data_IF_121800600333
#
_entry.id   IF_121800600333
#
_cell.length_a   1.000
_cell.length_b   1.000
_cell.length_c   1.000
_cell.angle_alpha   90.00
_cell.angle_beta   90.00
_cell.angle_gamma   90.00
#
_symmetry.space_group_name_H-M   'P 1'
#
loop_
_entity.id
_entity.type
_entity.pdbx_description
1 polymer ?
#
# COMPACT_ATOMS: atom_id res chain seq x y z
N UNK A 1 -31.71 -27.21 13.20
CA UNK A 1 -30.81 -27.25 12.13
C UNK A 1 -30.28 -26.47 12.04
N UNK A 2 -28.56 -26.65 12.25
CA UNK A 2 -27.51 -25.63 12.28
C UNK A 2 -27.56 -25.07 10.76
N UNK A 3 -27.62 -23.66 10.81
CA UNK A 3 -27.51 -22.69 8.96
C UNK A 3 -25.72 -22.74 9.60
N UNK A 4 -25.68 -24.07 8.58
CA UNK A 4 -24.11 -23.86 8.46
C UNK A 4 -23.84 -23.61 6.29
N UNK A 5 -23.78 -21.60 6.92
CA UNK A 5 -23.44 -21.00 5.86
C UNK A 5 -22.05 -21.28 5.81
N UNK A 6 -22.00 -21.42 4.50
CA UNK A 6 -20.64 -21.85 3.83
C UNK A 6 -19.62 -20.05 4.48
N UNK A 7 -18.82 -21.11 5.35
CA UNK A 7 -17.92 -19.98 5.86
C UNK A 7 -16.87 -19.73 4.70
N UNK A 8 -16.85 -18.36 4.64
CA UNK A 8 -15.95 -17.56 3.35
C UNK A 8 -14.48 -18.24 3.80
N UNK A 9 -13.43 -18.75 3.24
CA UNK A 9 -11.93 -18.69 3.74
C UNK A 9 -11.60 -17.86 3.65
N UNK A 10 -10.96 -17.16 4.60
CA UNK A 10 -10.19 -15.71 5.17
C UNK A 10 -9.04 -15.99 3.93
N UNK A 11 -9.11 -14.51 3.32
CA UNK A 11 -8.30 -13.93 2.44
C UNK A 11 -6.75 -13.22 2.59
N UNK A 12 -6.01 -13.46 2.76
CA UNK A 12 -4.96 -12.57 2.65
C UNK A 12 -4.14 -12.21 1.69
N UNK A 13 -4.21 -10.78 1.00
CA UNK A 13 -3.59 -10.35 0.01
C UNK A 13 -2.42 -9.84 -0.24
N UNK A 14 -1.75 -10.57 -1.02
CA UNK A 14 -0.14 -10.33 -1.34
C UNK A 14 -0.09 -8.71 -1.67
N UNK A 15 -0.33 -8.11 -2.32
CA UNK A 15 -0.59 -6.23 -2.82
C UNK A 15 -2.26 -5.86 -2.65
N UNK A 16 -1.57 -4.29 -1.79
CA UNK A 16 -2.94 -3.61 -2.26
C UNK A 16 -2.31 -2.08 -2.33
N UNK A 17 -3.16 -1.10 -2.91
CA UNK A 17 -2.17 0.55 -3.12
C UNK A 17 -3.47 0.68 -2.50
N UNK A 18 -4.30 0.79 -1.52
CA UNK A 18 -5.44 1.68 -1.01
C UNK A 18 -4.59 3.00 -0.05
N UNK A 19 -3.18 2.59 0.06
CA UNK A 19 -2.75 3.81 0.62
C UNK A 19 -2.33 4.75 -0.49
N UNK A 20 -1.95 4.96 -1.67
CA UNK A 20 -1.24 5.76 -2.63
C UNK A 20 -2.98 6.03 -3.32
N UNK A 21 -4.18 5.08 -3.30
CA UNK A 21 -5.46 5.80 -3.73
C UNK A 21 -6.21 7.34 -2.27
N UNK A 22 -5.59 6.44 -1.07
CA UNK A 22 -6.40 7.56 -0.55
C UNK A 22 -5.68 8.92 -0.17
N UNK A 23 -4.31 8.54 -0.24
CA UNK A 23 -3.15 9.69 -0.47
C UNK A 23 -3.45 10.51 -1.67
N UNK A 24 -3.96 10.45 -2.69
CA UNK A 24 -4.39 10.96 -4.08
C UNK A 24 -4.99 11.47 -4.00
N UNK A 25 -6.47 10.74 -3.05
CA UNK A 25 -7.85 11.42 -3.28
C UNK A 25 -7.71 12.80 -2.19
N UNK A 26 -6.77 12.72 -1.17
CA UNK A 26 -5.88 13.92 -0.41
C UNK A 26 -5.67 15.06 -0.94
N UNK A 27 -4.77 14.59 -1.63
CA UNK A 27 -3.88 15.71 -2.94
C UNK A 27 -4.89 16.09 -3.83
N UNK A 28 -6.22 15.57 -4.33
CA UNK A 28 -6.80 15.98 -5.34
C UNK A 28 -7.69 17.06 -4.53
N UNK A 29 -8.10 17.00 -3.33
CA UNK A 29 -9.21 18.02 -2.80
C UNK A 29 -8.20 18.90 -1.67
N UNK A 30 -7.22 18.84 -2.37
CA UNK A 30 -6.03 19.96 -1.43
C UNK A 30 -6.39 20.21 0.32
N UNK A 31 -6.67 18.94 0.45
CA UNK A 31 -7.18 18.72 2.26
C UNK A 31 -6.23 17.41 2.69
N UNK A 32 -6.11 17.57 3.86
CA UNK A 32 -5.93 16.34 4.99
C UNK A 32 -6.74 15.15 4.28
N UNK A 33 -5.95 13.90 4.61
CA UNK A 33 -6.42 12.74 3.73
C UNK A 33 -7.46 12.24 4.92
N UNK A 34 -8.92 12.13 4.23
CA UNK A 34 -9.94 11.65 5.16
C UNK A 34 -10.10 10.07 4.92
N UNK A 35 -9.64 10.01 6.39
CA UNK A 35 -9.83 8.25 6.13
C UNK A 35 -11.24 8.07 6.39
N UNK A 36 -12.49 8.68 6.77
CA UNK A 36 -13.58 7.88 6.91
C UNK A 36 -14.08 7.73 5.49
N UNK A 37 -13.27 8.34 4.23
CA UNK A 37 -13.71 7.66 2.60
C UNK A 37 -13.14 6.11 2.90
N UNK A 38 -12.46 5.75 3.39
CA UNK A 38 -12.46 4.49 3.22
C UNK A 38 -13.59 3.55 3.88
N UNK A 39 -14.04 3.94 5.06
CA UNK A 39 -15.58 3.70 5.72
C UNK A 39 -17.07 4.12 4.31
N UNK A 40 -17.10 5.11 3.59
CA UNK A 40 -17.80 5.45 3.63
C UNK A 40 -18.16 5.01 1.99
N UNK A 41 -17.23 4.38 1.29
CA UNK A 41 -17.03 3.78 -0.07
C UNK A 41 -16.11 4.57 -1.19
N UNK A 42 -15.20 3.75 -1.21
CA UNK A 42 -13.81 4.12 -1.98
C UNK A 42 -14.07 3.66 -3.74
N UNK A 43 -13.36 4.26 -4.89
CA UNK A 43 -13.65 4.25 -5.85
C UNK A 43 -12.86 2.49 -5.82
N UNK A 44 -12.85 1.80 -6.81
CA UNK A 44 -11.94 0.54 -7.00
C UNK A 44 -12.18 -0.74 -5.90
N UNK A 45 -11.41 -1.11 -5.64
CA UNK A 45 -11.63 -2.93 -5.40
C UNK A 45 -11.34 -3.04 -3.68
N UNK A 46 -10.79 -2.20 -3.26
CA UNK A 46 -11.11 -2.20 -1.48
C UNK A 46 -11.49 -1.05 -1.22
N UNK A 47 -12.32 -1.11 0.16
CA UNK A 47 -12.89 -0.21 1.58
C UNK A 47 -13.44 -1.13 2.24
N UNK A 48 -13.79 -0.28 3.84
CA UNK A 48 -13.79 -1.16 4.83
C UNK A 48 -15.16 -2.07 4.55
N UNK A 49 -16.16 -1.74 3.98
CA UNK A 49 -17.13 -2.59 3.64
C UNK A 49 -17.17 -3.38 2.37
N UNK A 50 -16.17 -3.74 1.56
CA UNK A 50 -15.57 -4.89 0.35
C UNK A 50 -15.06 -5.61 1.40
N UNK A 51 -13.91 -4.96 1.89
CA UNK A 51 -12.77 -5.74 2.83
C UNK A 51 -13.52 -7.27 3.81
N UNK A 52 -14.57 -6.44 4.58
CA UNK A 52 -15.48 -7.02 5.22
C UNK A 52 -16.43 -8.26 4.73
N UNK A 53 -16.97 -7.83 3.68
CA UNK A 53 -17.84 -8.98 2.65
C UNK A 53 -17.08 -9.83 1.80
N UNK A 54 -15.85 -9.50 1.45
CA UNK A 54 -14.92 -10.39 0.79
C UNK A 54 -13.95 -11.50 1.80
N UNK A 55 -14.02 -11.28 3.24
CA UNK A 55 -13.07 -12.30 4.11
C UNK A 55 -11.92 -11.64 3.87
N UNK A 56 -12.00 -10.35 3.77
CA UNK A 56 -10.27 -10.07 4.01
C UNK A 56 -9.70 -9.76 5.06
N UNK A 57 -8.66 -10.83 5.65
CA UNK A 57 -8.10 -10.57 6.62
C UNK A 57 -6.73 -10.43 7.03
N UNK A 58 -6.24 -9.54 6.18
CA UNK A 58 -5.06 -8.93 5.97
C UNK A 58 -4.19 -8.69 4.61
N UNK A 59 -3.30 -8.43 4.65
CA UNK A 59 -2.42 -8.03 3.61
C UNK A 59 -1.47 -7.28 3.61
N UNK A 60 -0.78 -7.15 2.30
CA UNK A 60 0.74 -6.37 2.45
C UNK A 60 0.10 -4.91 1.82
N UNK A 61 0.11 -3.96 2.29
CA UNK A 61 -0.48 -2.77 2.30
C UNK A 61 0.67 -1.56 1.46
N UNK A 62 0.83 -1.94 0.27
CA UNK A 62 1.85 -1.17 -0.61
C UNK A 62 1.80 0.18 0.06
N UNK A 63 2.95 0.94 0.15
CA UNK A 63 3.54 2.52 -0.14
C UNK A 63 4.31 2.62 -1.42
N UNK A 64 3.67 3.41 -2.16
CA UNK A 64 4.23 3.45 -3.67
C UNK A 64 4.53 4.91 -3.55
N UNK A 65 5.46 5.03 -4.31
CA UNK A 65 6.09 6.72 -5.11
C UNK A 65 5.29 6.97 -6.22
N UNK A 66 4.94 7.68 -6.61
CA UNK A 66 4.02 7.74 -7.50
C UNK A 66 5.31 8.26 -9.28
N UNK A 67 5.31 8.11 -10.24
CA UNK A 67 6.03 8.24 -10.98
C UNK A 67 5.73 9.49 -11.60
N UNK A 68 6.30 10.74 -11.92
CA UNK A 68 6.50 11.90 -12.45
C UNK A 68 5.90 12.23 -13.70
N UNK A 69 4.94 11.18 -14.42
CA UNK A 69 4.53 10.99 -16.05
C UNK A 69 3.01 11.23 -15.70
N UNK A 70 2.38 11.19 -16.60
CA UNK A 70 1.08 11.29 -17.39
C UNK A 70 0.75 9.31 -17.44
N UNK A 71 -0.13 9.19 -16.61
CA UNK A 71 -0.04 7.81 -16.39
C UNK A 71 -1.34 7.58 -17.12
N UNK A 72 -2.16 7.77 -17.45
CA UNK A 72 -3.53 8.01 -18.41
C UNK A 72 -2.90 7.55 -19.81
N UNK A 73 -1.73 8.33 -20.10
CA UNK A 73 -0.89 8.00 -21.46
C UNK A 73 -0.12 7.24 -21.78
N UNK A 74 0.43 6.68 -20.85
CA UNK A 74 1.41 5.16 -20.35
C UNK A 74 0.46 4.16 -20.29
N UNK A 75 -0.59 3.97 -19.68
CA UNK A 75 -1.99 2.86 -19.67
C UNK A 75 -2.46 2.86 -21.13
N UNK A 76 -2.88 3.92 -21.68
CA UNK A 76 -3.42 3.65 -23.70
C UNK A 76 -2.04 2.85 -24.21
N UNK A 77 -1.07 3.24 -23.82
CA UNK A 77 0.20 2.71 -25.16
C UNK A 77 0.43 1.31 -24.86
N UNK A 78 0.13 1.27 -23.15
CA UNK A 78 0.78 -0.27 -22.41
C UNK A 78 -0.62 -1.35 -23.12
N UNK A 79 -1.67 -0.56 -23.63
CA UNK A 79 -2.74 -1.30 -23.76
C UNK A 79 -2.64 -1.64 -25.47
N UNK A 80 -1.70 -1.23 -26.15
CA UNK A 80 -1.61 -1.78 -27.54
C UNK A 80 -0.79 -3.07 -27.41
N UNK A 81 -0.80 -3.82 -28.50
CA UNK A 81 -0.37 -5.36 -28.42
C UNK A 81 0.93 -5.59 -28.75
N UNK A 82 1.70 -4.59 -29.06
CA UNK A 82 2.56 -4.78 -29.10
C UNK A 82 3.15 -3.35 -28.31
N UNK A 83 4.53 -3.24 -27.41
CA UNK A 83 4.65 -1.84 -26.75
C UNK A 83 5.85 -2.01 -26.61
N UNK A 84 6.89 -0.93 -26.79
CA UNK A 84 8.37 -0.92 -25.88
C UNK A 84 8.56 0.95 -25.81
N UNK A 85 8.35 1.32 -23.78
CA UNK A 85 8.22 2.15 -23.56
C UNK A 85 9.40 2.19 -22.48
N UNK A 86 10.30 3.53 -22.57
CA UNK A 86 11.25 3.76 -22.01
C UNK A 86 10.80 3.34 -19.95
N UNK A 87 11.52 3.53 -19.44
CA UNK A 87 11.03 3.65 -18.53
C UNK A 87 11.11 4.65 -17.20
N UNK A 88 10.56 5.27 -16.45
CA UNK A 88 10.06 6.73 -16.15
C UNK A 88 12.06 6.87 -15.05
N UNK A 89 12.26 7.71 -15.15
CA UNK A 89 13.53 8.46 -14.47
C UNK A 89 13.31 8.14 -12.84
N UNK A 90 14.36 7.86 -12.46
CA UNK A 90 14.89 7.74 -11.15
C UNK A 90 14.57 9.22 -10.45
N UNK A 91 13.64 8.85 -9.37
CA UNK A 91 12.74 9.84 -7.82
C UNK A 91 14.57 9.74 -7.53
N UNK A 92 14.53 11.18 -6.65
CA UNK A 92 15.53 11.26 -5.31
C UNK A 92 14.85 11.00 -4.02
N UNK A 93 15.64 10.29 -3.40
CA UNK A 93 15.45 10.20 -2.36
C UNK A 93 14.39 11.17 -1.32
N UNK A 94 15.26 12.48 -1.57
CA UNK A 94 14.23 13.19 -1.00
C UNK A 94 12.72 13.95 -1.49
N UNK A 95 12.63 13.75 -2.18
CA UNK A 95 11.18 13.49 -3.48
C UNK A 95 10.42 12.32 -2.95
N UNK A 96 11.12 11.51 -2.82
CA UNK A 96 10.04 10.19 -2.41
C UNK A 96 9.78 9.82 -0.96
N UNK A 97 10.92 10.59 0.01
CA UNK A 97 10.62 10.32 1.26
C UNK A 97 9.14 10.75 1.57
N UNK A 98 8.84 12.34 1.61
CA UNK A 98 7.51 12.72 2.15
C UNK A 98 6.30 12.20 1.78
N UNK A 99 6.43 11.63 0.43
CA UNK A 99 5.62 10.88 -0.20
C UNK A 99 5.00 9.40 0.51
N UNK A 100 6.31 8.76 0.84
CA UNK A 100 6.02 7.71 1.45
C UNK A 100 6.12 7.98 3.22
N UNK A 101 5.92 9.19 3.48
CA UNK A 101 5.89 9.46 5.25
C UNK A 101 4.60 9.23 5.11
N UNK A 102 3.60 10.08 4.40
CA UNK A 102 2.31 10.40 4.41
C UNK A 102 1.99 9.38 3.79
N UNK A 103 1.80 8.18 3.28
CA UNK A 103 1.28 6.81 3.02
C UNK A 103 1.57 6.05 4.38
N UNK A 104 2.86 6.21 5.22
CA UNK A 104 2.89 5.07 6.36
C UNK A 104 2.22 6.12 7.27
N UNK A 105 1.59 7.09 7.45
CA UNK A 105 1.06 8.39 8.32
C UNK A 105 -0.52 7.78 8.21
N UNK A 106 -0.98 7.66 6.56
CA UNK A 106 -2.57 6.82 6.32
C UNK A 106 -2.71 5.95 7.16
N UNK A 107 -1.66 4.84 7.43
CA UNK A 107 -1.65 3.20 7.39
C UNK A 107 -1.84 3.53 8.84
N UNK A 108 -0.90 3.75 9.68
CA UNK A 108 -1.13 4.23 11.07
C UNK A 108 -2.26 5.20 11.99
N UNK A 109 -2.97 6.00 10.88
CA UNK A 109 -4.22 6.47 11.42
C UNK A 109 -5.49 5.79 11.13
N UNK A 110 -5.36 4.88 9.65
CA UNK A 110 -6.23 3.58 9.53
C UNK A 110 -6.28 2.81 10.82
N UNK A 111 -5.22 2.48 11.54
CA UNK A 111 -4.52 1.51 12.37
C UNK A 111 -5.13 2.06 13.76
N UNK A 112 -5.01 3.45 14.30
CA UNK A 112 -5.64 4.30 15.11
C UNK A 112 -7.31 4.19 15.37
N UNK A 113 -7.99 4.27 14.11
CA UNK A 113 -9.36 4.31 13.77
C UNK A 113 -9.93 2.94 14.26
N UNK A 114 -9.05 1.66 14.49
CA UNK A 114 -9.51 1.24 14.57
C UNK A 114 -9.66 -0.31 13.48
N UNK A 115 -9.42 0.14 12.60
CA UNK A 115 -9.87 -0.74 11.29
C UNK A 115 -9.23 -1.57 10.46
N UNK A 116 -7.99 -1.33 11.40
CA UNK A 116 -6.80 -2.78 11.04
C UNK A 116 -5.56 -2.90 12.22
N UNK A 117 -4.97 -3.42 12.22
CA UNK A 117 -3.61 -3.64 13.10
C UNK A 117 -2.24 -3.56 12.39
N UNK A 118 -1.32 -2.88 12.34
CA UNK A 118 0.16 -2.91 11.57
C UNK A 118 0.66 -4.28 12.43
N UNK A 119 1.09 -4.89 11.74
CA UNK A 119 1.68 -6.56 12.29
C UNK A 119 3.53 -6.22 12.18
N UNK A 120 4.14 -6.13 12.52
CA UNK A 120 5.41 -6.71 12.90
C UNK A 120 6.17 -7.51 13.52
N UNK A 121 5.18 -8.71 13.51
CA UNK A 121 5.54 -9.60 14.36
C UNK A 121 4.87 -11.32 13.94
N UNK A 122 5.43 -12.16 13.36
CA UNK A 122 4.21 -13.27 12.90
C UNK A 122 3.19 -13.57 14.26
N UNK A 123 3.60 -13.61 15.51
CA UNK A 123 2.20 -13.32 16.89
C UNK A 123 1.41 -12.77 16.67
N UNK A 124 1.87 -11.19 16.73
CA UNK A 124 0.73 -10.49 15.79
C UNK A 124 -0.51 -10.55 14.92
N UNK A 125 0.35 -11.28 13.93
CA UNK A 125 -0.38 -11.48 12.46
C UNK A 125 -1.10 -12.74 13.24
N UNK A 126 -1.07 -14.11 13.52
CA UNK A 126 -1.70 -14.91 14.06
C UNK A 126 -2.80 -14.02 15.46
N UNK A 127 -2.44 -13.26 16.08
CA UNK A 127 -3.27 -12.67 17.15
C UNK A 127 -4.64 -12.20 16.27
N UNK A 128 -4.02 -10.67 14.71
CA UNK A 128 -5.13 -10.36 13.82
C UNK A 128 -6.01 -12.10 13.70
N UNK A 129 -5.24 -12.70 12.82
CA UNK A 129 -6.23 -13.69 12.04
C UNK A 129 -7.01 -14.50 13.00
N UNK A 130 -6.77 -15.11 14.08
CA UNK A 130 -7.22 -15.43 15.73
C UNK A 130 -8.56 -14.35 15.75
N UNK A 131 -8.59 -13.32 15.65
CA UNK A 131 -9.60 -12.66 16.68
C UNK A 131 -10.40 -11.54 15.77
N UNK A 132 -10.06 -12.52 14.53
CA UNK A 132 -10.99 -11.46 13.42
C UNK A 132 -10.81 -10.20 12.66
N UNK A 133 -9.33 -9.59 13.11
CA UNK A 133 -8.83 -8.02 13.14
C UNK A 133 -8.02 -8.37 11.69
N UNK A 134 -8.29 -7.16 10.81
CA UNK A 134 -7.40 -6.73 9.40
C UNK A 134 -6.22 -6.69 9.97
N UNK A 135 -5.32 -7.88 9.55
CA UNK A 135 -3.61 -7.72 9.93
C UNK A 135 -2.54 -6.82 8.48
N UNK A 136 -2.68 -6.07 9.06
CA UNK A 136 -1.38 -5.06 8.06
C UNK A 136 -0.20 -5.11 8.03
N UNK A 137 0.49 -5.78 7.02
CA UNK A 137 2.30 -5.77 6.51
C UNK A 137 2.40 -4.37 5.76
N UNK A 138 2.99 -3.34 6.91
CA UNK A 138 3.26 -2.09 6.12
C UNK A 138 4.59 -2.88 5.21
N UNK A 139 4.19 -2.52 3.51
CA UNK A 139 5.57 -2.50 2.64
C UNK A 139 5.83 -1.66 1.44
N UNK A 140 6.74 -1.71 1.37
CA UNK A 140 7.30 -0.52 0.56
C UNK A 140 7.75 -1.07 -0.69
N UNK A 141 6.88 -0.45 -2.13
CA UNK A 141 7.23 -0.91 -3.67
C UNK A 141 7.84 -0.23 -4.21
N UNK A 142 9.16 -0.72 -4.36
CA UNK A 142 10.17 0.56 -5.03
C UNK A 142 10.79 1.36 -3.95
N UNK A 143 12.29 0.77 -3.61
CA UNK A 143 13.42 1.77 -2.29
C UNK A 143 13.67 3.00 -2.99
N UNK A 144 12.93 3.78 -3.45
CA UNK A 144 12.92 5.05 -3.92
C UNK A 144 13.41 5.95 -2.63
N UNK A 145 12.76 6.06 -1.48
CA UNK A 145 12.87 6.57 -0.46
C UNK A 145 13.51 6.43 0.87
N UNK A 146 14.32 4.85 0.42
CA UNK A 146 15.84 5.05 1.07
C UNK A 146 16.68 5.30 0.77
N UNK A 147 17.23 5.70 1.59
CA UNK A 147 19.05 6.90 1.13
C UNK A 147 20.40 5.80 1.20
N UNK A 148 21.22 6.26 1.05
CA UNK A 148 22.82 5.50 0.63
C UNK A 148 22.86 4.71 2.10
N UNK A 149 22.30 5.28 3.31
CA UNK A 149 23.10 4.84 4.64
C UNK A 149 21.96 4.57 5.31
N UNK A 150 20.78 4.13 4.80
CA UNK A 150 19.92 3.36 5.07
C UNK A 150 19.20 3.71 6.67
N UNK A 151 19.56 5.09 6.73
CA UNK A 151 18.61 5.58 8.09
C UNK A 151 17.52 5.99 7.75
N UNK A 152 16.89 6.55 6.22
CA UNK A 152 15.41 6.36 6.29
C UNK A 152 15.17 4.56 6.57
N UNK A 153 15.62 3.68 5.77
CA UNK A 153 15.09 2.17 6.02
C UNK A 153 15.18 1.66 7.81
N UNK A 154 16.25 2.47 8.61
CA UNK A 154 16.07 2.10 10.39
C UNK A 154 14.57 3.09 10.76
N UNK A 155 14.43 3.99 10.19
CA UNK A 155 13.24 4.85 11.08
C UNK A 155 11.80 4.21 10.14
N UNK A 156 11.42 3.90 9.01
CA UNK A 156 10.54 2.98 8.19
C UNK A 156 10.21 1.38 9.02
N UNK A 157 11.20 1.12 9.60
CA UNK A 157 11.32 -0.16 10.06
C UNK A 157 10.66 -0.02 11.34
N UNK A 158 10.76 1.00 12.09
CA UNK A 158 10.75 1.13 13.52
C UNK A 158 8.83 1.64 13.31
N UNK A 159 9.06 2.76 12.42
CA UNK A 159 7.46 2.81 11.78
C UNK A 159 6.80 1.45 11.92
N UNK A 160 7.07 0.38 11.58
CA UNK A 160 6.50 -0.98 11.27
C UNK A 160 6.40 -1.58 9.74
N UNK A 161 7.46 -0.90 9.61
CA UNK A 161 7.98 -1.77 8.20
C UNK A 161 8.35 -3.07 7.84
N UNK A 162 8.16 -4.00 7.08
CA UNK A 162 8.24 -5.91 7.28
C UNK A 162 8.80 -5.67 5.86
N UNK A 163 8.16 -5.34 4.75
CA UNK A 163 8.46 -5.70 3.91
C UNK A 163 8.80 -4.65 3.05
N UNK A 164 9.52 -5.19 1.54
CA UNK A 164 10.15 -3.91 0.85
C UNK A 164 10.45 -4.90 -0.77
N UNK A 165 9.95 -4.23 -1.85
CA UNK A 165 10.36 -4.49 -2.86
C UNK A 165 11.48 -3.53 -3.29
N UNK A 166 12.51 -4.02 -4.18
CA UNK A 166 13.77 -2.78 -4.02
C UNK A 166 13.60 -2.17 -5.29
N UNK A 167 12.82 -3.00 -5.93
CA UNK A 167 12.44 -1.91 -7.41
C UNK A 167 11.14 -2.86 -8.12
N UNK A 168 10.64 -1.23 -8.60
CA UNK A 168 9.15 -2.00 -9.49
C UNK A 168 9.73 -1.56 -10.66
N UNK A 169 8.61 -0.76 -11.79
CA UNK A 169 8.93 -0.45 -13.04
C UNK A 169 9.98 1.04 -13.31
N UNK A 170 10.84 1.34 -12.26
CA UNK A 170 11.24 2.71 -12.23
C UNK A 170 12.98 2.62 -11.75
N UNK A 171 14.15 2.66 -12.37
CA UNK A 171 15.09 2.10 -11.66
C UNK A 171 15.15 3.63 -10.58
N UNK A 172 16.09 2.99 -9.76
CA UNK A 172 16.34 3.75 -8.39
C UNK A 172 17.84 2.95 -7.93
N UNK A 173 18.47 3.12 -6.95
CA UNK A 173 20.09 3.17 -6.79
C UNK A 173 20.21 1.61 -6.39
N UNK A 174 19.06 0.48 -6.41
CA UNK A 174 18.88 -0.60 -5.81
C UNK A 174 18.82 -1.64 -7.02
N UNK A 175 18.24 -0.90 -8.23
CA UNK A 175 18.03 -1.83 -9.55
C UNK A 175 17.43 -1.09 -10.67
N UNK A 176 17.47 -1.10 -12.13
CA UNK A 176 16.56 -1.24 -12.89
C UNK A 176 15.26 -1.08 -13.51
N UNK A 177 14.79 -1.61 -12.33
CA UNK A 177 13.11 -2.26 -12.26
C UNK A 177 12.83 -3.05 -13.77
N UNK A 178 11.16 -2.96 -14.11
CA UNK A 178 10.91 -3.96 -15.24
C UNK A 178 9.90 -2.96 -16.29
#
# INVERSE_FOLDING_TARGET
MSDNAPVTPPIFDGHNDILSLLYDAGLSMDAPVDIDRFITGMPGHLDADKMRKGGFAGGFFAIWVPSPIDMDVKTTQMNLPVYDLPLPSEIAPDQAVPVALAQAAILHRMEQAGYLKICTSTAMLQSCLDNGKIAAIMHIEGAEPIDRDFYHLDMFRRAGLRSIGPVWSRPNRFGHGV
#
